data_IF_974154675638
#
_entry.id   IF_974154675638
#
_cell.length_a   1.000
_cell.length_b   1.000
_cell.length_c   1.000
_cell.angle_alpha   90.00
_cell.angle_beta   90.00
_cell.angle_gamma   90.00
#
_symmetry.space_group_name_H-M   'P 1'
#
loop_
_entity.id
_entity.type
_entity.pdbx_description
1 polymer ?
#
# COMPACT_ATOMS: atom_id res chain seq x y z
N UNK A 1 -34.44 28.45 7.64
CA UNK A 1 -33.13 27.63 7.45
C UNK A 1 -32.61 25.95 6.42
N UNK A 2 -32.46 26.56 5.67
CA UNK A 2 -31.83 25.58 4.40
C UNK A 2 -31.22 26.71 3.44
N UNK A 3 -29.84 25.87 3.69
CA UNK A 3 -28.54 26.49 2.34
C UNK A 3 -27.12 25.85 2.90
N UNK A 4 -26.66 25.07 2.83
CA UNK A 4 -25.15 24.48 2.95
C UNK A 4 -25.04 23.73 2.04
N UNK A 5 -25.30 23.46 0.82
CA UNK A 5 -24.61 22.01 -0.15
C UNK A 5 -24.89 22.21 -1.44
N UNK A 6 -24.13 23.40 -1.58
CA UNK A 6 -24.43 23.81 -3.69
C UNK A 6 -23.06 24.60 -4.45
N UNK A 7 -21.60 24.09 -3.42
CA UNK A 7 -20.67 25.06 -3.95
C UNK A 7 -19.13 23.82 -3.95
N UNK A 8 -19.65 22.91 -5.14
CA UNK A 8 -17.91 22.12 -5.53
C UNK A 8 -17.95 21.77 -6.70
N UNK A 9 -19.50 21.58 -7.30
CA UNK A 9 -19.73 20.52 -8.63
C UNK A 9 -19.53 21.07 -9.98
N UNK A 10 -18.55 21.47 -10.32
CA UNK A 10 -18.51 22.66 -11.52
C UNK A 10 -16.87 22.22 -12.25
N UNK A 11 -17.04 21.34 -12.60
CA UNK A 11 -15.33 20.46 -13.46
C UNK A 11 -15.34 19.02 -13.83
N UNK A 12 -14.73 18.83 -14.81
CA UNK A 12 -14.66 17.59 -15.12
C UNK A 12 -15.21 16.15 -15.43
N UNK A 13 -16.24 16.56 -16.40
CA UNK A 13 -17.33 15.39 -17.66
C UNK A 13 -17.08 14.64 -18.47
N UNK A 14 -17.30 13.81 -18.15
CA UNK A 14 -17.43 12.87 -19.54
C UNK A 14 -16.23 12.59 -20.68
N UNK A 15 -15.50 10.87 -20.23
CA UNK A 15 -13.74 10.78 -20.87
C UNK A 15 -14.66 9.13 -21.66
N UNK A 16 -14.27 8.22 -20.93
CA UNK A 16 -14.55 6.48 -21.23
C UNK A 16 -16.34 6.89 -20.93
N UNK A 17 -16.79 6.61 -22.44
CA UNK A 17 -18.16 6.06 -23.21
C UNK A 17 -18.49 5.22 -22.52
N UNK A 18 -17.92 3.97 -21.38
CA UNK A 18 -18.38 2.92 -21.28
C UNK A 18 -17.37 1.89 -20.08
N UNK A 19 -18.38 2.39 -18.88
CA UNK A 19 -17.67 2.12 -17.71
C UNK A 19 -18.50 0.38 -16.84
N UNK A 20 -19.53 0.29 -17.48
CA UNK A 20 -20.41 -0.35 -16.99
C UNK A 20 -19.88 -2.08 -16.76
N UNK A 21 -18.75 -2.30 -16.89
CA UNK A 21 -18.18 -3.70 -17.20
C UNK A 21 -16.63 -3.83 -16.68
N UNK A 22 -16.41 -2.98 -15.87
CA UNK A 22 -14.97 -2.77 -15.40
C UNK A 22 -14.84 -3.95 -14.27
N UNK A 23 -13.95 -4.88 -14.53
CA UNK A 23 -12.98 -5.65 -13.15
C UNK A 23 -12.39 -4.96 -12.23
N UNK A 24 -12.11 -5.19 -11.21
CA UNK A 24 -11.14 -4.86 -10.43
C UNK A 24 -10.33 -6.04 -9.45
N UNK A 25 -9.18 -6.07 -9.80
CA UNK A 25 -8.54 -6.52 -8.83
C UNK A 25 -8.64 -6.38 -7.06
N UNK A 26 -9.36 -7.04 -6.74
CA UNK A 26 -9.12 -6.49 -4.46
C UNK A 26 -8.14 -6.76 -3.85
N UNK A 27 -7.66 -6.51 -2.94
CA UNK A 27 -6.07 -6.87 -2.62
C UNK A 27 -5.95 -6.47 -0.91
N UNK A 28 -5.43 -7.42 0.04
CA UNK A 28 -4.66 -6.47 1.21
C UNK A 28 -4.21 -5.36 1.03
N UNK A 29 -4.41 -4.69 1.72
CA UNK A 29 -3.07 -3.00 2.17
C UNK A 29 -2.50 -3.80 3.51
N UNK A 30 -1.23 -4.32 3.00
CA UNK A 30 -0.51 -4.21 3.97
C UNK A 30 0.09 -3.92 4.81
N UNK A 31 0.18 -3.55 6.21
CA UNK A 31 1.28 -2.88 6.69
C UNK A 31 2.92 -2.97 6.99
N UNK A 32 3.16 -2.74 6.11
CA UNK A 32 4.91 -2.64 6.07
C UNK A 32 5.71 -1.87 4.99
N UNK A 33 6.69 -2.13 4.46
CA UNK A 33 7.83 -1.82 3.36
C UNK A 33 7.60 -2.12 2.45
N UNK A 34 7.49 -1.33 1.19
CA UNK A 34 7.79 -1.37 0.03
C UNK A 34 9.07 -1.69 -0.44
N UNK A 35 8.69 -3.03 -0.61
CA UNK A 35 10.16 -3.54 -1.99
C UNK A 35 9.97 -3.86 -3.36
N UNK A 36 11.52 -3.23 -3.78
CA UNK A 36 11.26 -3.89 -5.05
C UNK A 36 12.44 -4.96 -5.25
N UNK A 37 12.13 -6.41 -5.96
CA UNK A 37 13.19 -7.08 -6.07
C UNK A 37 13.61 -7.55 -7.65
N UNK A 38 14.56 -7.42 -8.49
CA UNK A 38 14.88 -7.70 -9.61
C UNK A 38 15.42 -9.11 -9.48
N UNK A 39 14.81 -9.75 -10.64
CA UNK A 39 15.22 -11.39 -11.34
C UNK A 39 15.80 -10.73 -12.62
N UNK A 40 16.77 -11.85 -12.69
CA UNK A 40 17.28 -12.01 -14.10
C UNK A 40 17.62 -13.41 -14.49
N UNK A 41 16.85 -13.35 -15.53
CA UNK A 41 16.64 -15.01 -15.77
C UNK A 41 16.36 -15.76 -14.87
N UNK A 42 15.53 -15.54 -14.08
CA UNK A 42 14.99 -16.17 -12.85
C UNK A 42 15.47 -15.90 -11.62
N UNK A 43 16.92 -15.80 -11.56
CA UNK A 43 17.50 -15.27 -10.36
C UNK A 43 17.40 -14.71 -9.36
N UNK A 44 16.88 -13.93 -8.18
CA UNK A 44 17.11 -12.56 -7.24
C UNK A 44 18.83 -12.61 -7.81
N UNK A 45 18.45 -10.77 -8.72
CA UNK A 45 19.97 -9.93 -8.45
C UNK A 45 19.98 -9.30 -7.28
N UNK A 46 18.88 -8.29 -6.93
CA UNK A 46 18.84 -7.63 -6.46
C UNK A 46 17.71 -6.96 -5.62
N UNK A 47 17.75 -5.95 -4.51
CA UNK A 47 16.31 -5.51 -4.12
C UNK A 47 16.53 -4.39 -3.46
N UNK A 48 15.51 -3.28 -3.62
CA UNK A 48 15.67 -2.04 -3.05
C UNK A 48 14.49 -1.80 -2.36
N UNK A 49 14.49 -0.92 -1.44
CA UNK A 49 13.51 -0.29 -0.51
C UNK A 49 12.55 0.77 -1.60
N UNK A 50 11.84 1.18 -1.55
CA UNK A 50 10.81 2.50 -2.10
C UNK A 50 11.46 3.94 -2.57
N UNK A 51 12.14 3.90 -0.93
CA UNK A 51 13.06 5.61 -1.21
C UNK A 51 11.64 6.21 -1.32
N UNK A 52 12.58 7.48 -1.99
CA UNK A 52 11.43 8.81 -2.79
C UNK A 52 10.34 8.03 -3.84
N UNK A 53 10.88 6.87 -4.31
CA UNK A 53 10.04 6.38 -5.53
C UNK A 53 10.87 6.75 -6.48
N UNK A 54 11.89 6.75 -7.19
CA UNK A 54 13.21 6.77 -8.09
C UNK A 54 14.04 5.67 -7.25
N UNK A 55 14.78 6.67 -6.52
CA UNK A 55 15.69 6.18 -5.77
C UNK A 55 15.29 5.28 -4.41
N UNK A 56 15.99 3.83 -4.35
CA UNK A 56 15.67 2.91 -2.89
C UNK A 56 17.33 3.03 -2.61
N UNK A 57 17.29 2.19 -1.51
CA UNK A 57 18.31 1.92 -0.42
C UNK A 57 18.60 0.37 -0.91
N UNK A 58 19.60 -0.26 -1.24
CA UNK A 58 19.75 -1.44 -1.62
C UNK A 58 19.38 -2.34 -0.27
N UNK A 59 18.96 -3.30 -0.29
CA UNK A 59 19.31 -4.11 0.80
C UNK A 59 18.76 -5.73 0.39
N UNK A 60 19.19 -5.87 -0.69
CA UNK A 60 19.61 -7.12 -1.21
C UNK A 60 19.91 -8.19 -0.75
N UNK A 61 21.22 -8.18 0.24
CA UNK A 61 21.53 -9.19 1.38
C UNK A 61 20.97 -9.65 2.50
N UNK A 62 19.75 -8.24 2.94
CA UNK A 62 18.21 -8.46 3.47
C UNK A 62 17.40 -9.31 3.01
N UNK A 63 17.52 -8.82 2.21
CA UNK A 63 15.83 -9.73 1.35
C UNK A 63 16.30 -11.14 1.32
N UNK A 64 17.47 -11.69 0.68
CA UNK A 64 18.16 -13.25 0.50
C UNK A 64 17.85 -14.11 1.79
N UNK A 65 17.73 -13.30 3.05
CA UNK A 65 16.90 -13.70 4.30
C UNK A 65 15.83 -14.40 4.51
N UNK A 66 15.01 -13.69 3.56
CA UNK A 66 13.52 -13.93 3.85
C UNK A 66 12.62 -15.10 3.26
N UNK A 67 12.70 -15.82 3.94
CA UNK A 67 12.64 -17.00 3.52
C UNK A 67 11.28 -17.74 2.92
N UNK A 68 10.27 -16.45 3.00
CA UNK A 68 8.90 -16.40 1.99
C UNK A 68 9.82 -15.80 0.29
N UNK A 69 10.75 -15.40 0.47
CA UNK A 69 11.52 -14.90 -1.10
C UNK A 69 12.08 -15.85 -1.42
N UNK A 70 11.90 -16.34 -2.86
CA UNK A 70 12.58 -16.78 -3.66
C UNK A 70 13.67 -16.72 -4.29
N UNK A 71 15.10 -17.25 -3.98
CA UNK A 71 16.36 -16.86 -4.49
C UNK A 71 16.38 -17.40 -6.04
N UNK A 72 15.64 -18.13 -6.34
CA UNK A 72 15.21 -18.38 -8.02
C UNK A 72 13.82 -18.79 -7.95
N UNK A 73 13.54 -17.89 -9.27
CA UNK A 73 12.04 -18.27 -9.56
C UNK A 73 11.95 -19.89 -10.55
N UNK A 74 10.90 -20.65 -10.70
CA UNK A 74 10.99 -22.24 -10.78
C UNK A 74 9.60 -22.26 -11.87
N UNK A 75 9.65 -23.12 -12.75
CA UNK A 75 8.80 -23.42 -14.01
C UNK A 75 8.95 -21.88 -15.37
N UNK A 76 8.33 -22.37 -15.94
CA UNK A 76 8.77 -21.77 -17.59
C UNK A 76 7.77 -20.42 -17.69
N UNK A 77 8.96 -19.58 -18.66
CA UNK A 77 8.14 -18.40 -19.95
C UNK A 77 8.61 -17.57 -18.23
N UNK A 78 9.32 -17.60 -17.73
CA UNK A 78 10.20 -16.24 -17.19
C UNK A 78 11.08 -15.38 -18.10
N UNK A 79 10.63 -14.30 -17.81
CA UNK A 79 11.05 -12.96 -18.15
C UNK A 79 12.85 -12.97 -18.24
N UNK A 80 13.79 -12.46 -19.23
CA UNK A 80 14.91 -12.39 -19.30
C UNK A 80 15.30 -10.99 -17.60
N UNK A 81 14.14 -10.21 -18.02
CA UNK A 81 13.98 -9.03 -16.28
C UNK A 81 13.01 -8.87 -15.84
N UNK A 82 12.80 -9.19 -14.69
CA UNK A 82 11.10 -9.31 -13.98
C UNK A 82 11.65 -8.12 -12.61
N UNK A 83 11.24 -7.08 -12.61
CA UNK A 83 11.19 -6.13 -11.04
C UNK A 83 9.61 -6.76 -10.51
N UNK A 84 9.94 -7.89 -9.32
CA UNK A 84 8.47 -7.94 -8.46
C UNK A 84 8.24 -6.90 -7.62
N UNK A 85 7.59 -6.67 -7.38
CA UNK A 85 7.14 -5.54 -6.19
C UNK A 85 6.27 -5.62 -5.29
N UNK A 86 6.32 -5.96 -4.50
CA UNK A 86 5.72 -6.09 -2.89
C UNK A 86 5.81 -5.80 -1.75
N UNK A 87 5.13 -6.02 -0.69
CA UNK A 87 5.54 -5.44 0.76
C UNK A 87 6.34 -6.59 1.54
N UNK A 88 7.34 -5.92 2.39
CA UNK A 88 8.21 -7.28 3.34
C UNK A 88 7.31 -6.19 4.98
N UNK A 89 6.99 -7.52 5.18
CA UNK A 89 6.59 -7.07 6.88
C UNK A 89 6.42 -8.34 7.59
N UNK A 90 6.01 -8.18 9.20
CA UNK A 90 6.23 -8.47 10.45
C UNK A 90 5.01 -9.16 10.86
N UNK A 91 4.54 -10.33 10.78
CA UNK A 91 3.19 -11.16 11.63
C UNK A 91 3.74 -10.11 13.13
N UNK A 92 2.08 -10.53 13.55
CA UNK A 92 1.96 -9.94 15.08
C UNK A 92 3.09 -10.91 15.82
N UNK A 93 2.75 -12.14 15.82
CA UNK A 93 3.60 -13.19 16.73
C UNK A 93 4.83 -12.81 16.88
N UNK A 94 5.92 -12.39 15.50
CA UNK A 94 6.66 -12.44 15.56
C UNK A 94 7.42 -10.76 15.96
N UNK A 95 6.48 -9.94 15.63
CA UNK A 95 6.71 -8.42 16.21
C UNK A 95 6.88 -8.32 18.01
N UNK A 96 5.56 -9.23 18.69
CA UNK A 96 5.35 -9.54 20.13
C UNK A 96 6.61 -10.32 20.72
N UNK A 97 7.46 -11.24 19.93
CA UNK A 97 8.52 -11.91 20.39
C UNK A 97 9.72 -10.91 20.08
N UNK A 98 9.97 -10.35 18.91
CA UNK A 98 11.08 -9.11 19.26
C UNK A 98 10.78 -8.23 20.31
N UNK A 99 9.56 -7.76 20.18
CA UNK A 99 9.72 -6.82 21.51
C UNK A 99 9.89 -7.36 22.99
N UNK A 100 9.41 -8.76 23.00
CA UNK A 100 9.57 -9.62 23.95
C UNK A 100 11.52 -9.83 24.74
N UNK A 101 11.67 -9.93 23.51
CA UNK A 101 13.66 -9.93 23.77
C UNK A 101 14.26 -8.89 24.10
N UNK A 102 13.91 -7.54 23.36
CA UNK A 102 14.06 -6.34 23.15
C UNK A 102 14.05 -5.95 24.86
N UNK A 103 12.64 -6.19 25.43
CA UNK A 103 12.71 -5.60 27.22
C UNK A 103 13.45 -6.97 28.36
N UNK A 104 13.43 -7.79 27.75
CA UNK A 104 14.18 -8.95 28.32
C UNK A 104 15.94 -8.14 28.56
N UNK A 105 15.95 -7.73 27.67
CA UNK A 105 18.04 -7.61 27.09
C UNK A 105 18.04 -6.21 26.85
N UNK A 106 17.18 -5.16 27.51
CA UNK A 106 17.48 -3.37 27.56
C UNK A 106 17.74 -3.51 26.05
N UNK A 107 17.35 -3.82 24.90
CA UNK A 107 16.65 -3.38 23.38
C UNK A 107 16.20 -2.24 23.20
N UNK A 108 16.00 -2.02 21.67
CA UNK A 108 15.22 -1.41 21.75
C UNK A 108 13.70 -1.69 21.00
N UNK A 109 12.70 -1.48 21.93
CA UNK A 109 11.23 -1.89 22.09
C UNK A 109 10.80 -1.45 20.01
N UNK A 110 9.94 -1.84 19.61
CA UNK A 110 9.33 -1.26 18.26
C UNK A 110 7.92 -0.76 18.95
N UNK A 111 7.32 0.40 18.50
CA UNK A 111 5.67 0.94 18.10
C UNK A 111 4.99 -0.38 17.91
N UNK A 112 5.31 -0.06 16.32
CA UNK A 112 4.53 -1.24 15.64
C UNK A 112 4.89 -2.23 14.96
N UNK A 113 4.41 -3.18 14.01
CA UNK A 113 4.91 -4.28 13.18
C UNK A 113 5.37 -3.72 11.98
N UNK A 114 5.21 -2.27 11.48
CA UNK A 114 5.44 -1.74 10.52
C UNK A 114 6.81 -1.36 10.88
N UNK A 115 7.01 -0.53 11.91
CA UNK A 115 8.99 -0.16 12.77
C UNK A 115 9.27 -1.17 12.57
N UNK A 116 9.18 -2.44 13.44
CA UNK A 116 9.63 -2.85 13.70
C UNK A 116 10.53 -3.89 12.30
N UNK A 117 9.42 -4.50 11.27
CA UNK A 117 9.91 -4.72 9.86
C UNK A 117 11.24 -4.14 9.22
N UNK A 118 10.33 -2.46 8.77
CA UNK A 118 11.36 -1.57 8.33
C UNK A 118 12.75 -1.73 9.17
N UNK A 119 13.11 -1.05 10.63
CA UNK A 119 13.94 -1.82 11.56
C UNK A 119 14.83 -2.86 11.32
N UNK A 120 13.69 -4.00 11.29
CA UNK A 120 14.78 -5.43 10.71
C UNK A 120 15.20 -5.49 8.96
N UNK A 121 14.86 -5.14 8.37
CA UNK A 121 15.32 -5.04 6.99
C UNK A 121 15.85 -4.01 6.12
N UNK A 122 16.74 -3.48 7.41
CA UNK A 122 17.47 -2.05 7.60
C UNK A 122 18.87 -2.55 8.38
N UNK A 123 19.04 -3.32 8.45
CA UNK A 123 20.58 -3.51 9.12
C UNK A 123 21.85 -3.37 8.22
N UNK A 124 22.58 -3.16 8.71
CA UNK A 124 23.84 -3.62 8.69
C UNK A 124 24.51 -5.00 8.02
N UNK A 125 24.21 -5.83 9.03
CA UNK A 125 24.34 -7.20 9.32
C UNK A 125 23.05 -7.63 8.65
N UNK A 126 22.94 -8.76 7.89
CA UNK A 126 21.83 -9.93 7.20
C UNK A 126 21.65 -10.28 8.51
N UNK A 127 22.76 -11.05 9.22
CA UNK A 127 22.62 -12.15 10.44
C UNK A 127 21.65 -11.84 11.14
N UNK A 128 21.10 -10.19 11.86
CA UNK A 128 20.68 -9.62 12.38
C UNK A 128 18.92 -9.51 11.72
N UNK A 129 19.04 -9.62 9.92
CA UNK A 129 17.73 -9.52 9.55
C UNK A 129 17.06 -10.87 9.99
N UNK A 130 18.27 -12.08 9.15
CA UNK A 130 17.41 -13.35 9.79
C UNK A 130 17.30 -14.08 10.61
N UNK A 131 17.45 -13.56 11.58
CA UNK A 131 16.72 -13.94 13.04
C UNK A 131 15.18 -13.60 13.37
N UNK A 132 14.82 -12.15 12.38
CA UNK A 132 13.72 -11.78 12.42
C UNK A 132 12.49 -12.68 11.57
N UNK A 133 11.49 -12.83 11.86
CA UNK A 133 10.30 -13.43 10.83
C UNK A 133 10.10 -13.00 10.44
N UNK A 134 10.25 -12.22 9.06
CA UNK A 134 9.67 -11.00 8.36
C UNK A 134 9.64 -12.00 7.07
N UNK A 135 7.80 -11.32 6.84
CA UNK A 135 7.47 -12.17 5.41
C UNK A 135 7.46 -11.36 4.45
N UNK A 136 6.85 -11.77 3.01
CA UNK A 136 6.93 -10.50 1.30
C UNK A 136 5.17 -11.20 0.93
N UNK A 137 4.69 -10.25 0.52
CA UNK A 137 3.62 -10.81 -0.61
C UNK A 137 3.83 -9.79 -1.56
N UNK A 138 3.69 -10.31 -2.79
CA UNK A 138 3.69 -9.72 -4.27
C UNK A 138 2.54 -8.63 -4.62
N UNK A 139 2.22 -7.50 -5.11
CA UNK A 139 1.01 -6.68 -5.29
C UNK A 139 1.54 -6.46 -7.09
N UNK A 140 2.65 -6.04 -7.51
CA UNK A 140 2.82 -5.50 -8.66
C UNK A 140 3.85 -6.06 -9.36
N UNK A 141 4.33 -5.66 -10.78
CA UNK A 141 5.39 -5.50 -11.74
C UNK A 141 6.37 -3.83 -11.95
N UNK A 142 7.59 -4.21 -11.55
CA UNK A 142 8.07 -2.79 -12.75
C UNK A 142 8.51 -3.08 -13.82
N UNK A 143 9.95 -3.19 -13.99
CA UNK A 143 10.40 -3.29 -15.47
C UNK A 143 10.28 -5.26 -15.64
N UNK A 144 9.86 -5.13 -17.33
CA UNK A 144 9.69 -6.48 -17.62
C UNK A 144 10.23 -6.78 -19.18
N UNK A 145 11.46 -7.21 -19.32
CA UNK A 145 12.14 -7.41 -20.19
C UNK A 145 12.36 -8.70 -20.40
N UNK A 146 12.05 -9.00 -21.86
CA UNK A 146 12.86 -10.41 -22.48
C UNK A 146 11.93 -11.50 -22.18
N UNK A 147 10.35 -11.32 -22.17
CA UNK A 147 9.31 -12.27 -21.64
C UNK A 147 7.75 -11.93 -21.77
N UNK A 148 6.94 -12.38 -21.84
CA UNK A 148 5.41 -11.98 -21.79
C UNK A 148 4.90 -12.42 -20.35
N UNK A 149 4.04 -11.38 -19.91
CA UNK A 149 3.07 -11.86 -18.97
C UNK A 149 1.57 -11.19 -18.94
N UNK A 150 0.75 -12.54 -18.20
CA UNK A 150 -0.71 -11.69 -18.81
C UNK A 150 -1.21 -10.51 -18.62
N UNK A 151 -2.22 -10.10 -19.54
CA UNK A 151 -2.46 -9.00 -19.91
C UNK A 151 -4.00 -8.67 -18.48
N UNK A 152 -3.92 -9.46 -17.65
CA UNK A 152 -5.11 -9.03 -16.48
C UNK A 152 -3.73 -8.65 -15.05
N UNK A 153 -3.64 -8.16 -13.92
CA UNK A 153 -3.23 -8.23 -12.88
C UNK A 153 -3.41 -9.30 -12.18
N UNK A 154 -4.69 -9.54 -12.07
CA UNK A 154 -5.21 -10.96 -10.88
C UNK A 154 -4.31 -12.18 -11.77
N UNK A 155 -4.30 -12.15 -13.41
CA UNK A 155 -3.41 -13.21 -13.91
C UNK A 155 -1.62 -13.13 -13.50
N UNK A 156 -1.43 -11.92 -13.84
CA UNK A 156 0.04 -11.67 -13.25
C UNK A 156 0.48 -12.41 -11.65
N UNK A 157 -0.78 -11.92 -10.87
CA UNK A 157 -0.51 -12.58 -9.58
C UNK A 157 -0.50 -13.89 -9.65
N UNK A 158 -1.18 -14.68 -9.85
CA UNK A 158 -1.32 -16.08 -10.45
C UNK A 158 0.20 -16.49 -11.07
N UNK A 159 0.37 -16.08 -11.73
CA UNK A 159 1.90 -16.20 -12.69
C UNK A 159 3.02 -16.27 -11.78
N UNK A 160 2.73 -15.30 -10.92
CA UNK A 160 3.76 -15.03 -9.50
C UNK A 160 3.56 -16.56 -8.89
N UNK A 161 2.91 -16.74 -8.58
CA UNK A 161 2.27 -17.73 -7.63
C UNK A 161 2.75 -19.13 -8.17
N UNK A 162 2.73 -19.28 -9.26
CA UNK A 162 2.90 -20.29 -10.27
C UNK A 162 4.76 -20.22 -10.21
N UNK A 163 5.59 -19.22 -10.39
CA UNK A 163 6.80 -19.14 -10.15
C UNK A 163 7.42 -19.38 -8.71
N UNK A 164 6.42 -19.46 -7.97
CA UNK A 164 6.95 -19.87 -6.62
C UNK A 164 7.42 -18.61 -5.16
N UNK A 165 6.53 -17.29 -5.71
CA UNK A 165 6.26 -16.34 -5.39
C UNK A 165 5.45 -16.04 -4.10
N UNK A 166 5.19 -15.44 -3.17
CA UNK A 166 4.27 -15.51 -2.31
C UNK A 166 3.60 -14.46 -2.64
N UNK A 167 1.93 -15.03 -2.95
CA UNK A 167 0.70 -14.15 -3.19
C UNK A 167 -0.29 -14.80 -1.95
N UNK A 168 -0.73 -13.26 -1.60
CA UNK A 168 -1.96 -13.20 -0.55
C UNK A 168 -3.12 -14.29 -0.53
N UNK A 169 -3.76 -14.96 -0.72
CA UNK A 169 -5.03 -15.99 -0.54
C UNK A 169 -6.60 -15.06 -0.35
N UNK A 170 -5.99 -13.97 -0.34
CA UNK A 170 -7.14 -13.25 -0.33
C UNK A 170 -7.07 -11.95 -1.33
N UNK A 171 -6.43 -12.66 -2.45
CA UNK A 171 -6.62 -11.95 -3.96
C UNK A 171 -7.64 -12.00 -4.25
N UNK A 172 -9.25 -11.38 -4.52
CA UNK A 172 -10.38 -11.42 -4.71
C UNK A 172 -10.69 -10.42 -6.56
N UNK A 173 -11.02 -11.08 -7.24
CA UNK A 173 -11.85 -10.26 -8.22
C UNK A 173 -13.46 -10.31 -7.86
N UNK A 174 -13.51 -8.65 -8.54
CA UNK A 174 -14.71 -8.37 -8.40
C UNK A 174 -14.98 -7.16 -9.49
N UNK A 175 -16.84 -7.61 -9.89
CA UNK A 175 -17.04 -7.04 -11.25
C UNK A 175 -18.04 -6.06 -11.04
N UNK A 176 -18.21 -5.79 -9.74
CA UNK A 176 -19.35 -4.77 -9.54
C UNK A 176 -18.30 -3.84 -8.01
N UNK A 177 -19.48 -2.70 -7.74
CA UNK A 177 -18.96 -1.67 -6.63
C UNK A 177 -19.31 -2.25 -5.42
N UNK A 178 -20.49 -3.08 -5.63
CA UNK A 178 -21.07 -4.02 -4.61
C UNK A 178 -20.53 -4.75 -3.72
N UNK A 179 -19.90 -5.89 -4.99
CA UNK A 179 -19.07 -6.84 -4.66
C UNK A 179 -17.83 -6.52 -4.09
N UNK A 180 -17.29 -5.31 -4.42
CA UNK A 180 -15.95 -4.27 -4.01
C UNK A 180 -16.31 -4.46 -2.45
N UNK A 181 -17.44 -3.20 -2.20
CA UNK A 181 -17.70 -3.42 -0.70
C UNK A 181 -17.64 -4.65 -0.01
N UNK A 182 -18.54 -5.75 -0.46
CA UNK A 182 -18.74 -6.68 0.06
C UNK A 182 -17.11 -7.25 0.60
N UNK A 183 -16.01 -7.22 -0.53
CA UNK A 183 -15.02 -7.72 0.16
C UNK A 183 -14.51 -7.04 0.85
N UNK A 184 -14.54 -5.70 0.61
CA UNK A 184 -14.04 -4.67 2.10
C UNK A 184 -14.62 -5.02 3.51
N UNK A 185 -15.70 -5.52 4.02
CA UNK A 185 -16.30 -5.61 4.91
C UNK A 185 -16.14 -7.10 5.28
N UNK A 186 -15.98 -7.84 4.57
CA UNK A 186 -15.35 -9.19 5.12
C UNK A 186 -13.67 -9.29 5.36
N UNK A 187 -13.16 -8.13 4.98
CA UNK A 187 -11.58 -8.34 5.80
C UNK A 187 -11.56 -7.48 6.20
N UNK A 188 -12.48 -6.64 6.45
CA UNK A 188 -12.85 -5.25 8.11
C UNK A 188 -12.98 -6.52 9.05
N UNK A 189 -14.12 -7.49 9.12
CA UNK A 189 -14.39 -8.64 10.02
C UNK A 189 -13.46 -9.34 10.13
N UNK A 190 -12.72 -9.88 9.55
CA UNK A 190 -11.75 -10.75 9.48
C UNK A 190 -10.19 -10.14 9.54
N UNK A 191 -10.29 -8.81 9.83
CA UNK A 191 -8.99 -8.37 9.88
C UNK A 191 -8.12 -8.87 11.78
N UNK A 192 -9.04 -9.70 12.61
CA UNK A 192 -8.02 -10.02 13.59
C UNK A 192 -7.73 -11.22 13.91
N UNK A 193 -8.19 -11.91 12.46
CA UNK A 193 -7.53 -13.26 12.47
C UNK A 193 -6.75 -13.04 11.59
N UNK A 194 -6.55 -12.35 11.04
CA UNK A 194 -5.09 -12.67 10.04
C UNK A 194 -3.62 -12.88 10.71
N UNK A 195 -3.60 -12.40 11.51
CA UNK A 195 -2.27 -12.42 12.18
C UNK A 195 -1.31 -11.53 11.98
N UNK A 196 -1.43 -10.90 10.59
CA UNK A 196 -0.44 -9.35 10.34
C UNK A 196 -1.03 -7.95 10.45
N UNK A 197 -0.69 -7.23 10.61
CA UNK A 197 -1.57 -5.37 9.93
C UNK A 197 -1.52 -5.92 8.80
N UNK A 198 -2.97 -5.10 8.61
CA UNK A 198 -3.13 -4.34 7.63
C UNK A 198 -3.93 -3.05 8.19
N UNK A 199 -3.94 -1.99 7.07
CA UNK A 199 -4.38 -0.55 7.69
C UNK A 199 -5.69 -0.26 6.15
N UNK A 200 -6.50 -1.52 5.42
CA UNK A 200 -7.01 -1.59 4.30
C UNK A 200 -7.24 -2.83 3.05
N UNK A 201 -7.85 -2.15 2.47
CA UNK A 201 -7.78 -3.19 0.80
C UNK A 201 -7.02 -2.26 -0.41
N UNK A 202 -6.36 -2.73 -0.83
CA UNK A 202 -6.09 -2.33 -2.20
C UNK A 202 -7.36 -2.59 -3.57
N UNK A 203 -7.63 -1.48 -3.85
CA UNK A 203 -8.67 -1.52 -5.64
C UNK A 203 -8.27 -1.47 -6.65
N UNK A 204 -7.65 -2.50 -7.46
CA UNK A 204 -6.98 -2.07 -8.67
C UNK A 204 -8.04 -2.42 -9.96
N UNK A 205 -8.27 -1.76 -11.25
CA UNK A 205 -8.55 -2.46 -12.60
C UNK A 205 -7.90 -3.34 -12.95
N UNK A 206 -8.45 -4.14 -13.33
CA UNK A 206 -8.05 -5.76 -13.48
C UNK A 206 -7.33 -5.77 -14.75
N UNK A 207 -7.53 -5.20 -15.83
CA UNK A 207 -6.86 -5.11 -17.11
C UNK A 207 -5.70 -4.02 -17.40
N UNK A 208 -4.78 -4.26 -17.34
CA UNK A 208 -3.48 -3.52 -17.72
C UNK A 208 -3.27 -2.68 -19.13
N UNK A 209 -4.08 -2.91 -20.15
CA UNK A 209 -4.21 -2.17 -20.99
C UNK A 209 -4.94 -0.56 -20.90
N UNK A 210 -6.37 -1.06 -19.82
CA UNK A 210 -6.53 0.23 -18.96
C UNK A 210 -6.06 0.98 -18.18
N UNK A 211 -4.87 0.32 -17.06
CA UNK A 211 -3.95 1.18 -16.37
C UNK A 211 -3.29 1.97 -17.12
N UNK A 212 -2.68 1.22 -18.47
CA UNK A 212 -2.12 2.03 -18.96
C UNK A 212 -2.28 3.34 -19.97
N UNK A 213 -3.42 3.43 -20.22
CA UNK A 213 -4.79 4.32 -20.75
C UNK A 213 -4.66 5.47 -19.70
N UNK A 214 -5.50 4.62 -18.83
CA UNK A 214 -5.49 5.78 -17.36
C UNK A 214 -4.16 6.36 -16.26
N UNK A 215 -3.34 5.76 -16.79
CA UNK A 215 -1.89 5.87 -16.46
C UNK A 215 -1.85 6.69 -14.85
N UNK A 216 -1.05 8.04 -14.99
CA UNK A 216 -0.78 8.41 -12.99
C UNK A 216 -1.03 9.92 -13.56
N UNK A 217 -1.20 10.19 -12.28
CA UNK A 217 -1.16 11.57 -11.56
C UNK A 217 0.53 11.96 -10.71
N UNK A 218 0.94 12.53 -10.07
CA UNK A 218 2.60 12.79 -10.20
C UNK A 218 2.92 12.08 -9.16
N UNK A 219 2.41 11.48 -8.60
CA UNK A 219 2.65 10.63 -7.35
C UNK A 219 1.51 9.53 -6.94
N UNK A 220 0.66 9.28 -7.65
CA UNK A 220 -0.33 7.62 -7.91
C UNK A 220 -0.83 7.28 -9.02
N UNK A 221 -1.24 5.91 -8.81
CA UNK A 221 -1.81 5.24 -10.39
C UNK A 221 -3.16 6.15 -10.53
N UNK A 222 -3.70 6.10 -11.57
CA UNK A 222 -5.46 6.53 -11.64
C UNK A 222 -6.44 5.41 -11.86
N UNK A 223 -5.56 4.09 -11.82
CA UNK A 223 -6.00 3.09 -12.01
C UNK A 223 -6.24 2.12 -10.65
N UNK A 224 -6.19 2.89 -9.56
CA UNK A 224 -5.69 1.86 -8.11
C UNK A 224 -6.28 3.29 -7.06
N UNK A 225 -6.82 2.79 -6.04
CA UNK A 225 -7.40 3.34 -5.05
C UNK A 225 -6.49 2.50 -3.33
N UNK A 226 -6.22 2.81 -2.23
CA UNK A 226 -6.22 2.55 -1.09
C UNK A 226 -7.58 2.82 -0.03
N UNK A 227 -8.59 1.75 -0.07
CA UNK A 227 -9.92 2.19 0.49
C UNK A 227 -9.04 1.72 2.03
N UNK A 228 -8.92 2.73 3.11
CA UNK A 228 -8.62 2.47 4.48
C UNK A 228 -9.56 2.17 5.34
N UNK A 229 -9.21 1.28 6.32
CA UNK A 229 -10.63 1.22 7.49
C UNK A 229 -10.83 2.90 8.06
N UNK A 230 -11.72 2.64 8.89
CA UNK A 230 -11.92 3.71 10.18
C UNK A 230 -10.57 3.61 10.99
N UNK A 231 -10.19 4.59 10.69
CA UNK A 231 -8.93 5.03 12.20
C UNK A 231 -9.45 4.48 13.77
N UNK A 232 -9.14 3.96 14.27
CA UNK A 232 -9.17 4.55 16.01
C UNK A 232 -9.40 5.29 16.51
N UNK A 233 -10.24 6.54 16.38
CA UNK A 233 -10.36 7.58 16.91
C UNK A 233 -10.35 7.11 18.81
N UNK A 234 -9.52 8.15 19.56
CA UNK A 234 -9.27 8.24 20.86
C UNK A 234 -9.32 9.46 21.35
N UNK A 235 -9.90 9.97 22.54
CA UNK A 235 -9.99 11.36 23.26
C UNK A 235 -8.34 11.39 23.96
N UNK A 236 -8.06 12.87 23.26
CA UNK A 236 -6.72 13.21 24.51
C UNK A 236 -7.10 14.34 24.55
N UNK A 237 -6.31 15.15 25.32
CA UNK A 237 -6.43 16.75 26.10
C UNK A 237 -5.32 17.44 24.99
N UNK A 238 -5.40 18.47 24.22
CA UNK A 238 -4.32 19.13 24.09
C UNK A 238 -3.90 19.86 24.68
N UNK A 239 -2.69 19.86 24.91
CA UNK A 239 -1.67 20.46 26.19
C UNK A 239 -1.21 21.82 25.96
N UNK A 240 -0.62 22.12 24.22
CA UNK A 240 -0.60 22.91 23.86
C UNK A 240 -0.15 23.73 22.86
N UNK A 241 -0.36 24.31 21.58
CA UNK A 241 0.16 24.48 20.21
C UNK A 241 1.01 25.30 19.73
N UNK A 242 2.22 24.27 19.34
CA UNK A 242 3.29 24.85 18.54
C UNK A 242 3.33 25.57 17.33
N UNK A 243 3.67 26.79 16.43
CA UNK A 243 3.78 27.08 15.68
C UNK A 243 5.02 26.90 14.89
N UNK A 244 4.84 25.95 13.54
CA UNK A 244 6.25 25.15 12.65
C UNK A 244 6.45 26.71 11.91
N UNK A 245 7.41 27.09 11.08
CA UNK A 245 7.80 27.97 10.04
C UNK A 245 8.32 26.53 9.04
N UNK A 246 7.74 26.69 8.02
CA UNK A 246 7.82 25.65 6.77
C UNK A 246 8.80 25.92 5.85
N UNK A 247 9.54 25.85 4.85
CA UNK A 247 10.96 26.00 4.25
C UNK A 247 10.43 26.98 2.90
N UNK A 248 9.35 27.07 3.23
CA UNK A 248 8.44 28.42 2.34
C UNK A 248 7.85 29.55 3.29
N UNK A 249 8.36 29.47 4.30
CA UNK A 249 7.59 30.52 5.33
C UNK A 249 6.15 30.25 5.67
N UNK A 250 5.42 29.20 5.28
CA UNK A 250 4.08 28.95 5.66
C UNK A 250 4.29 28.69 7.22
N UNK A 251 3.50 28.86 7.93
CA UNK A 251 3.28 28.70 9.50
C UNK A 251 2.23 27.60 9.70
N UNK A 252 2.86 26.34 10.05
CA UNK A 252 1.78 25.40 10.72
C UNK A 252 1.76 25.23 12.17
N UNK A 253 0.48 25.35 12.76
CA UNK A 253 0.07 24.97 14.29
C UNK A 253 0.17 23.60 14.24
N UNK A 254 0.61 22.98 15.36
CA UNK A 254 1.10 21.33 15.67
C UNK A 254 0.45 21.02 17.22
N UNK A 255 -0.65 20.92 17.52
CA UNK A 255 -1.13 20.97 18.78
C UNK A 255 -0.28 19.52 19.27
N UNK A 256 0.27 20.12 20.66
CA UNK A 256 1.26 18.95 21.68
C UNK A 256 -0.29 18.43 22.18
N UNK A 257 -0.56 16.91 22.38
CA UNK A 257 -1.16 16.28 22.83
C UNK A 257 -0.54 15.62 24.19
N UNK A 258 -1.76 15.57 25.10
CA UNK A 258 -1.64 14.78 26.02
C UNK A 258 -0.84 13.24 25.94
N UNK A 259 0.44 12.74 26.33
CA UNK A 259 0.13 11.13 26.60
C UNK A 259 -0.51 10.17 27.04
N UNK A 260 -1.56 9.62 26.17
CA UNK A 260 -1.94 8.77 25.77
C UNK A 260 -1.56 7.65 25.34
N UNK A 261 -1.77 6.69 25.78
CA UNK A 261 -1.04 4.95 25.71
C UNK A 261 -2.39 4.50 25.06
N UNK A 262 -2.39 3.90 24.07
CA UNK A 262 -3.41 2.96 23.50
C UNK A 262 -2.86 1.55 24.11
N UNK A 263 -3.73 0.52 24.71
CA UNK A 263 -4.16 -0.84 24.45
C UNK A 263 -3.45 -1.12 22.83
N UNK A 264 -1.91 -1.49 22.58
CA UNK A 264 -1.75 -1.83 21.32
C UNK A 264 -1.01 -0.59 20.68
N UNK A 265 0.02 -0.01 21.24
CA UNK A 265 1.13 0.80 21.25
C UNK A 265 1.49 1.78 20.22
N UNK A 266 0.30 2.98 20.88
CA UNK A 266 1.06 4.41 19.94
C UNK A 266 0.72 5.00 21.12
N UNK A 267 1.87 6.30 21.04
CA UNK A 267 1.71 7.82 22.13
C UNK A 267 1.97 8.73 21.10
N UNK A 268 0.52 9.06 20.77
CA UNK A 268 0.81 10.82 19.93
C UNK A 268 0.91 11.81 20.70
N UNK A 269 1.69 12.09 20.74
CA UNK A 269 2.52 13.61 21.09
C UNK A 269 1.83 14.64 20.85
N UNK A 270 1.79 14.78 18.75
CA UNK A 270 1.63 15.78 18.81
C UNK A 270 1.50 15.92 17.25
N UNK A 271 0.40 16.67 16.57
CA UNK A 271 -0.73 16.09 15.85
C UNK A 271 -1.00 18.04 14.70
N UNK A 272 -0.71 17.64 13.82
CA UNK A 272 -1.09 19.09 13.09
C UNK A 272 -2.68 19.11 12.58
N UNK A 273 -3.07 20.17 13.30
CA UNK A 273 -4.75 20.70 13.41
C UNK A 273 -5.45 20.47 11.89
N UNK A 274 -4.71 20.83 11.04
CA UNK A 274 -5.13 20.94 9.81
C UNK A 274 -6.02 19.40 9.25
N UNK A 275 -5.83 18.16 9.26
CA UNK A 275 -5.61 16.90 9.18
C UNK A 275 -6.83 16.25 9.68
N UNK A 276 -8.04 16.86 9.96
CA UNK A 276 -9.12 16.06 10.42
C UNK A 276 -10.23 16.34 9.49
N UNK A 277 -10.88 15.59 8.95
CA UNK A 277 -12.24 15.13 8.40
C UNK A 277 -12.60 13.66 7.64
N UNK A 278 -13.92 13.31 7.82
CA UNK A 278 -14.46 13.04 6.29
C UNK A 278 -14.64 11.60 5.68
N UNK A 279 -15.03 10.64 6.31
CA UNK A 279 -16.04 10.16 6.10
C UNK A 279 -15.95 8.89 4.17
N UNK A 280 -16.30 7.79 4.13
CA UNK A 280 -16.39 6.77 3.72
C UNK A 280 -16.70 6.91 2.07
N UNK A 281 -18.13 7.43 1.78
CA UNK A 281 -18.37 7.49 0.19
C UNK A 281 -17.58 8.23 -0.68
N UNK A 282 -16.72 9.01 -0.12
CA UNK A 282 -15.95 9.80 -1.30
C UNK A 282 -14.93 8.85 -1.66
N UNK A 283 -14.35 7.94 -0.98
CA UNK A 283 -13.71 6.97 -1.71
C UNK A 283 -14.01 6.02 -2.99
N UNK A 284 -15.20 5.50 -2.97
CA UNK A 284 -15.60 4.61 -3.90
C UNK A 284 -16.14 5.91 -5.24
N UNK A 285 -16.96 7.17 -4.59
CA UNK A 285 -16.73 8.34 -5.28
C UNK A 285 -15.79 8.41 -6.64
N UNK A 286 -14.22 8.40 -5.64
CA UNK A 286 -13.01 8.91 -6.11
C UNK A 286 -12.70 8.03 -7.91
N UNK A 287 -13.27 6.72 -7.33
CA UNK A 287 -12.82 5.87 -8.70
C UNK A 287 -14.13 5.77 -10.07
N UNK A 288 -15.71 5.91 -9.43
CA UNK A 288 -16.59 6.37 -10.74
C UNK A 288 -15.85 7.91 -10.94
N UNK A 289 -15.54 8.81 -10.45
CA UNK A 289 -14.87 10.39 -10.81
C UNK A 289 -13.42 10.24 -11.51
N UNK A 290 -12.39 9.47 -11.51
CA UNK A 290 -11.41 9.98 -12.01
C UNK A 290 -11.55 9.35 -13.54
N UNK A 291 -13.17 9.04 -14.40
CA UNK A 291 -13.55 8.60 -15.45
C UNK A 291 -14.10 9.53 -16.63
N UNK A 292 -14.05 10.78 -16.64
CA UNK A 292 -14.86 12.03 -16.57
C UNK A 292 -14.04 13.18 -16.96
N UNK A 293 -13.75 13.76 -18.64
CA UNK A 293 -13.12 14.92 -19.28
C UNK A 293 -13.74 16.57 -19.70
N UNK A 294 -14.05 16.43 -21.04
CA UNK A 294 -13.84 15.39 -22.24
C UNK A 294 -12.61 16.18 -23.35
N UNK A 295 -12.36 16.36 -24.87
CA UNK A 295 -11.81 17.12 -25.66
C UNK A 295 -13.06 17.85 -26.30
N UNK A 296 -12.44 19.14 -27.18
CA UNK A 296 -13.20 19.43 -28.17
C UNK A 296 -13.34 19.09 -30.10
N UNK A 297 -14.16 19.46 -30.54
CA UNK A 297 -13.96 20.22 -31.90
C UNK A 297 -15.98 20.40 -32.51
N UNK A 298 -15.52 21.17 -33.58
CA UNK A 298 -16.14 21.73 -34.20
C UNK A 298 -17.67 21.95 -34.28
N UNK A 299 -18.77 22.73 -34.77
CA UNK A 299 -19.35 22.82 -35.92
C UNK A 299 -19.23 24.53 -36.09
N UNK A 300 -19.24 25.17 -37.46
CA UNK A 300 -19.46 26.18 -38.11
C UNK A 300 -20.51 26.79 -38.55
N UNK A 301 -21.06 27.68 -38.05
CA UNK A 301 -22.14 28.56 -39.00
C UNK A 301 -22.42 29.97 -37.82
#
# INVERSE_FOLDING_TARGET
MRRASSRSTSGYRNRLKNTDNLTYCCELKLDGLAVSILYENGLLVQAATRGDGTTGEDITSNVRTIRAIPLKLRGDNIPQRLEVRGEVFLPQAGFEKINEEARRTGGKVFANPRNAAAGSLRQLDPRITAKRPLTFFCYGVGVLEGGELPASHSARLQQFKSWGLPVSERVKLCHTPEEVLTYYRQVEEDRPKLGFDIDGVVIKVDSLALQEQLGFVARAPRWAVAFKFPAQEQMTFVRDVEFQVGRTGAITPVARLERYTSPGSWSATRRCIMLMKSSVWDCVSAIRWSFAAPAMLSLRS
#
